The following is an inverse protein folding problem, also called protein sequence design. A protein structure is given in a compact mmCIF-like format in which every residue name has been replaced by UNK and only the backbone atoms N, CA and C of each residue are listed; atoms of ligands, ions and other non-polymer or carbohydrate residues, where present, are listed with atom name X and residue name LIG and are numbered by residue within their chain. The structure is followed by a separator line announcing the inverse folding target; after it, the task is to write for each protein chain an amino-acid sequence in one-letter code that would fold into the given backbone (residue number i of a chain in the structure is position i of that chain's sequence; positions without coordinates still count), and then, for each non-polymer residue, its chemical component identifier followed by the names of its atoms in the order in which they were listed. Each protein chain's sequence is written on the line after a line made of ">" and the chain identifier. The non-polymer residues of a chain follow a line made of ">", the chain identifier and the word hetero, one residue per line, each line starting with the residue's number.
data_IF_174596027507
#
_entry.id   IF_174596027507
#
_cell.length_a   1.000
_cell.length_b   1.000
_cell.length_c   1.000
_cell.angle_alpha   90.00
_cell.angle_beta   90.00
_cell.angle_gamma   90.00
#
_symmetry.space_group_name_H-M   'P 1'
#
loop_
_entity.id
_entity.type
_entity.pdbx_description
1 polymer ?
#
# COMPACT_ATOMS: atom_id res chain seq x y z
N UNK A 1 8.80 7.67 -19.89
CA UNK A 1 8.56 7.59 -18.91
C UNK A 1 6.80 7.37 -18.01
N UNK A 2 6.48 5.89 -19.13
CA UNK A 2 5.45 5.43 -18.73
C UNK A 2 5.22 4.09 -18.62
N UNK A 3 5.92 3.45 -18.81
CA UNK A 3 6.38 1.98 -18.14
C UNK A 3 5.80 1.70 -16.29
N UNK A 4 6.29 2.35 -15.47
CA UNK A 4 6.43 2.41 -14.55
C UNK A 4 4.74 2.81 -13.82
N UNK A 5 4.22 3.24 -14.63
CA UNK A 5 2.36 3.47 -14.45
C UNK A 5 1.95 2.47 -14.72
N UNK A 6 2.37 1.62 -15.68
CA UNK A 6 1.96 0.38 -16.19
C UNK A 6 2.04 -1.13 -15.25
N UNK A 7 3.52 -1.10 -14.57
CA UNK A 7 3.88 -1.37 -14.12
C UNK A 7 3.07 -1.83 -12.08
N UNK A 8 2.83 -0.32 -11.87
CA UNK A 8 2.13 -0.41 -10.77
C UNK A 8 0.61 -0.68 -10.83
N UNK A 9 0.00 -0.46 -12.37
CA UNK A 9 -0.93 -0.44 -12.43
C UNK A 9 -1.38 -2.39 -12.81
N UNK A 10 -0.20 -2.95 -13.45
CA UNK A 10 -0.23 -4.20 -13.21
C UNK A 10 -0.11 -4.72 -11.52
N UNK A 11 0.70 -4.55 -10.91
CA UNK A 11 0.68 -4.67 -9.68
C UNK A 11 -0.37 -4.79 -8.59
N UNK A 12 -1.36 -3.56 -8.86
CA UNK A 12 -2.44 -3.22 -8.42
C UNK A 12 -3.75 -4.14 -9.01
N UNK A 13 -3.92 -4.47 -10.07
CA UNK A 13 -4.66 -5.33 -10.78
C UNK A 13 -4.35 -7.18 -9.79
N UNK A 14 -2.93 -7.26 -9.85
CA UNK A 14 -2.29 -8.47 -9.26
C UNK A 14 -2.70 -8.85 -7.80
N UNK A 15 -3.10 -7.50 -7.01
CA UNK A 15 -3.26 -7.60 -5.63
C UNK A 15 -4.79 -7.21 -5.32
N UNK A 16 -5.28 -6.52 -6.43
CA UNK A 16 -6.99 -6.89 -5.96
C UNK A 16 -7.31 -8.39 -6.63
N UNK A 17 -6.62 -9.06 -7.45
CA UNK A 17 -7.51 -10.26 -7.87
C UNK A 17 -7.24 -11.35 -6.60
N UNK A 18 -5.76 -11.16 -6.22
CA UNK A 18 -5.16 -12.12 -5.45
C UNK A 18 -5.84 -11.85 -3.98
N UNK A 19 -6.08 -10.45 -3.74
CA UNK A 19 -6.69 -10.64 -2.12
C UNK A 19 -8.43 -10.71 -2.03
N UNK A 20 -8.70 -11.73 -3.03
CA UNK A 20 -10.64 -11.93 -3.39
C UNK A 20 -11.31 -12.59 -2.05
N UNK A 21 -10.04 -13.17 -0.82
CA UNK A 21 -11.02 -13.54 0.08
C UNK A 21 -10.28 -12.91 1.58
N UNK A 22 -10.13 -11.86 1.28
CA UNK A 22 -9.58 -10.59 2.18
C UNK A 22 -10.05 -9.29 1.69
N UNK A 23 -11.57 -8.75 1.93
CA UNK A 23 -12.44 -7.52 2.06
C UNK A 23 -11.32 -6.36 2.52
N UNK A 24 -10.71 -6.19 3.32
CA UNK A 24 -9.88 -5.23 4.16
C UNK A 24 -8.64 -4.85 2.93
N UNK A 25 -7.97 -6.47 2.53
CA UNK A 25 -6.77 -6.20 1.60
C UNK A 25 -7.35 -5.32 0.34
N UNK A 26 -8.57 -5.28 -0.40
CA UNK A 26 -8.89 -4.86 -1.19
C UNK A 26 -9.55 -3.50 -1.40
N UNK A 27 -9.70 -3.03 0.21
CA UNK A 27 -9.97 -1.90 0.35
C UNK A 27 -8.28 -0.96 0.84
N UNK A 28 -7.68 -1.70 0.88
CA UNK A 28 -6.19 -0.70 1.06
C UNK A 28 -5.84 -0.73 -0.29
N UNK A 29 -5.78 -1.88 -1.23
CA UNK A 29 -5.14 -1.72 -2.86
C UNK A 29 -6.18 -0.76 -3.01
N UNK A 30 -7.37 -0.50 -3.26
CA UNK A 30 -8.08 0.78 -3.64
C UNK A 30 -7.69 2.07 -3.19
N UNK A 31 -7.74 2.22 -2.14
CA UNK A 31 -7.15 3.45 -1.39
C UNK A 31 -6.09 4.12 -1.97
N UNK A 32 -4.92 2.77 -1.69
CA UNK A 32 -3.37 2.90 -1.98
C UNK A 32 -3.19 3.37 -3.81
N UNK A 33 -3.68 2.71 -4.66
CA UNK A 33 -4.10 3.17 -6.12
C UNK A 33 -4.81 4.22 -6.04
N UNK A 34 -6.02 4.30 -5.42
CA UNK A 34 -6.78 5.46 -5.73
C UNK A 34 -5.94 6.93 -5.50
N UNK A 35 -4.79 7.03 -4.14
CA UNK A 35 -4.23 8.18 -3.89
C UNK A 35 -3.21 8.02 -4.70
N UNK A 36 -2.34 7.05 -5.49
CA UNK A 36 -1.59 7.09 -6.35
C UNK A 36 -1.95 7.66 -7.36
N UNK A 37 -3.61 7.32 -8.27
CA UNK A 37 -3.87 7.90 -9.70
C UNK A 37 -4.27 9.15 -9.14
N UNK A 38 -4.72 9.64 -8.18
CA UNK A 38 -5.04 11.11 -8.02
C UNK A 38 -3.82 12.31 -7.78
N UNK A 39 -2.64 11.60 -7.25
CA UNK A 39 -1.43 12.22 -7.44
C UNK A 39 -0.88 12.60 -8.26
N UNK A 40 -0.96 11.24 -9.04
CA UNK A 40 -0.19 11.31 -10.37
C UNK A 40 -1.17 12.15 -11.67
N UNK A 41 -2.12 12.67 -11.48
CA UNK A 41 -3.60 13.48 -12.17
C UNK A 41 -3.03 14.45 -12.07
N UNK A 42 -3.51 15.17 -10.69
CA UNK A 42 -2.92 15.98 -10.43
C UNK A 42 -1.51 16.67 -10.95
N UNK A 43 -0.77 16.05 -10.66
CA UNK A 43 1.04 16.15 -11.05
C UNK A 43 0.91 17.05 -12.60
N UNK A 44 0.28 15.82 -13.63
CA UNK A 44 0.01 16.35 -14.75
C UNK A 44 -0.66 17.71 -14.93
N UNK A 45 -1.76 17.63 -14.34
CA UNK A 45 -2.85 18.80 -14.25
C UNK A 45 -2.49 19.92 -13.78
N UNK A 46 -1.42 20.04 -12.86
CA UNK A 46 -1.00 21.20 -12.49
C UNK A 46 -0.22 21.92 -13.16
N UNK A 47 0.75 21.33 -14.36
CA UNK A 47 1.42 21.80 -15.42
C UNK A 47 0.68 22.59 -16.24
N UNK A 48 -0.65 22.50 -16.15
CA UNK A 48 -1.32 23.34 -17.29
C UNK A 48 -2.23 24.53 -16.71
N UNK A 49 -1.81 24.96 -15.15
CA UNK A 49 -2.78 26.34 -14.85
C UNK A 49 -2.10 26.95 -13.88
N UNK A 50 -1.65 28.34 -13.88
CA UNK A 50 -0.52 28.92 -13.66
C UNK A 50 -0.95 29.89 -12.44
N UNK A 51 -2.10 29.76 -12.27
CA UNK A 51 -2.37 30.75 -10.69
C UNK A 51 -2.30 30.51 -9.68
N UNK A 52 -2.43 29.39 -8.82
CA UNK A 52 -2.15 29.10 -7.50
C UNK A 52 -2.46 27.90 -6.97
N UNK A 53 -1.83 26.56 -8.13
CA UNK A 53 -1.83 25.70 -7.51
C UNK A 53 -0.93 25.04 -6.39
N UNK A 54 -1.12 24.35 -5.32
CA UNK A 54 -0.29 23.59 -4.36
C UNK A 54 0.65 22.52 -4.77
N UNK A 55 1.50 23.05 -4.34
CA UNK A 55 2.51 22.14 -5.26
C UNK A 55 2.69 20.52 -5.15
N UNK A 56 3.01 19.66 -6.51
CA UNK A 56 2.32 18.29 -6.63
C UNK A 56 3.21 17.43 -5.26
N UNK A 57 4.17 17.82 -4.91
CA UNK A 57 4.45 16.75 -3.95
C UNK A 57 3.47 16.84 -2.32
N UNK A 58 3.13 18.15 -2.27
CA UNK A 58 2.14 18.30 -1.02
C UNK A 58 0.77 17.39 -1.07
N UNK A 59 0.38 17.42 -2.28
CA UNK A 59 -0.80 16.61 -3.13
C UNK A 59 -0.53 15.24 -2.59
N UNK A 60 0.83 14.87 -3.08
CA UNK A 60 0.95 13.34 -2.76
C UNK A 60 1.36 13.33 -1.42
N UNK A 61 1.60 14.22 -0.34
CA UNK A 61 1.66 13.98 1.04
C UNK A 61 0.69 13.64 2.11
N UNK A 62 -0.29 14.76 1.12
CA UNK A 62 -1.82 14.29 1.44
C UNK A 62 -2.48 13.48 1.68
N UNK A 63 -2.59 12.53 -0.05
CA UNK A 63 -3.34 11.65 -0.20
C UNK A 63 -2.50 10.59 0.45
N UNK A 64 -1.09 10.13 0.63
CA UNK A 64 -0.57 8.90 1.33
C UNK A 64 -0.48 8.72 2.87
N UNK A 65 -0.59 10.83 3.10
CA UNK A 65 -0.71 10.75 5.00
C UNK A 65 -2.39 10.71 5.59
N UNK A 66 -3.54 10.51 4.11
CA UNK A 66 -4.64 10.23 4.46
C UNK A 66 -4.97 8.79 4.32
N UNK A 67 -4.40 7.80 3.52
CA UNK A 67 -4.34 6.66 3.39
C UNK A 67 -4.03 5.86 4.85
N UNK A 68 -2.53 6.53 5.02
CA UNK A 68 -1.83 5.96 6.38
C UNK A 68 -2.83 6.35 7.36
N UNK A 69 -3.52 7.63 7.58
CA UNK A 69 -4.72 7.67 8.87
C UNK A 69 -5.67 6.45 9.13
N UNK A 70 -6.30 6.63 7.43
CA UNK A 70 -7.48 5.54 7.49
C UNK A 70 -7.11 3.98 7.77
N UNK A 71 -5.36 3.72 7.60
CA UNK A 71 -5.36 1.97 7.92
C UNK A 71 -4.99 2.08 9.26
N UNK A 72 -4.25 3.54 10.00
CA UNK A 72 -3.97 3.36 11.28
C UNK A 72 -5.07 3.29 12.39
N UNK A 73 -6.20 3.93 11.95
CA UNK A 73 -7.85 4.06 12.61
C UNK A 73 -8.34 2.75 12.61
N UNK A 74 -8.33 1.87 11.35
CA UNK A 74 -9.34 1.11 10.89
C UNK A 74 -9.06 -0.64 10.82
N UNK A 75 -7.23 -0.73 10.83
CA UNK A 75 -6.79 -1.80 10.95
C UNK A 75 -6.78 -2.96 12.01
N UNK A 76 -6.89 -4.33 11.38
CA UNK A 76 -7.73 -5.22 12.33
C UNK A 76 -6.61 -6.24 12.84
N UNK A 77 -5.14 -6.16 11.96
CA UNK A 77 -4.07 -7.58 11.97
C UNK A 77 -2.99 -6.77 11.91
N UNK A 78 -1.97 -7.32 12.68
CA UNK A 78 -0.33 -7.23 12.28
C UNK A 78 -0.19 -7.00 10.85
N UNK A 79 -0.71 -7.99 10.33
CA UNK A 79 -0.16 -7.89 8.73
C UNK A 79 -0.55 -5.85 7.86
N UNK A 80 -1.44 -5.40 8.49
CA UNK A 80 -1.96 -4.64 7.95
C UNK A 80 -1.23 -3.51 8.75
N UNK A 81 -0.51 -3.48 9.94
CA UNK A 81 0.25 -2.80 10.46
C UNK A 81 1.56 -2.84 9.78
N UNK A 82 2.34 -4.10 10.03
CA UNK A 82 3.45 -3.60 9.50
C UNK A 82 3.77 -4.28 8.01
N UNK A 83 2.91 -4.15 7.20
CA UNK A 83 2.63 -4.09 5.33
C UNK A 83 1.98 -2.18 5.45
N UNK A 84 0.72 -2.05 4.87
CA UNK A 84 0.29 -1.02 4.18
C UNK A 84 0.02 0.11 5.21
N UNK A 85 0.24 0.05 6.27
CA UNK A 85 0.29 1.45 7.41
C UNK A 85 1.79 1.79 7.22
N UNK A 86 2.77 1.01 7.54
CA UNK A 86 4.00 1.11 7.34
C UNK A 86 4.84 1.86 6.06
N UNK A 87 4.62 0.92 5.05
CA UNK A 87 4.74 1.81 3.82
C UNK A 87 3.79 3.17 3.90
N UNK A 88 2.87 3.23 3.70
CA UNK A 88 2.33 4.64 3.60
C UNK A 88 2.92 5.50 4.46
N UNK A 89 3.31 5.30 6.16
CA UNK A 89 4.19 5.78 6.90
C UNK A 89 5.29 6.69 6.27
N UNK A 90 5.78 5.88 5.84
CA UNK A 90 7.32 6.11 5.02
C UNK A 90 7.35 6.34 3.64
N UNK A 91 6.24 6.36 3.12
CA UNK A 91 5.58 7.54 1.48
C UNK A 91 5.38 9.04 2.02
N UNK A 92 4.43 9.00 3.40
CA UNK A 92 4.15 10.30 3.41
C UNK A 92 5.50 10.82 4.64
N UNK A 93 5.94 10.34 5.04
CA UNK A 93 7.54 10.36 5.54
C UNK A 93 8.24 11.41 4.17
N UNK A 94 8.44 10.68 3.19
CA UNK A 94 9.29 11.08 2.00
C UNK A 94 9.02 11.79 1.61
N UNK A 95 7.50 12.20 1.02
CA UNK A 95 7.04 13.42 1.00
C UNK A 95 7.01 14.34 1.53
N UNK A 96 6.91 13.98 2.85
CA UNK A 96 7.59 15.31 3.91
C UNK A 96 8.83 15.94 4.06
N UNK A 97 9.66 15.11 4.08
CA UNK A 97 10.74 15.22 3.98
C UNK A 97 11.16 15.88 2.78
N UNK A 98 10.64 15.53 1.91
CA UNK A 98 10.65 16.44 0.15
C UNK A 98 10.42 17.71 -0.03
N UNK A 99 8.77 18.03 0.22
CA UNK A 99 7.93 19.32 1.09
C UNK A 99 8.87 20.46 1.85
N UNK A 100 9.36 20.03 2.74
CA UNK A 100 10.38 20.42 3.55
C UNK A 100 11.66 21.05 3.43
N UNK A 101 12.21 19.77 2.51
CA UNK A 101 13.27 20.25 1.29
C UNK A 101 13.32 21.19 0.33
N UNK A 102 11.98 21.40 -0.12
CA UNK A 102 11.48 22.51 -1.19
C UNK A 102 11.26 23.65 -0.71
N UNK A 103 10.93 23.60 0.62
CA UNK A 103 10.31 25.00 1.22
C UNK A 103 11.60 25.98 2.11
N UNK A 104 12.53 25.02 2.61
CA UNK A 104 13.21 25.00 3.26
C UNK A 104 14.87 25.26 3.02
N UNK A 105 15.20 24.24 1.50
CA UNK A 105 16.43 23.85 1.13
C UNK A 105 17.16 23.26 2.01
N UNK A 106 16.38 22.68 3.24
CA UNK A 106 17.50 21.72 4.04
C UNK A 106 16.56 20.27 4.40
N UNK A 107 16.88 18.99 4.12
CA UNK A 107 18.01 18.96 3.12
C UNK A 107 18.02 19.49 1.50
N UNK A 108 19.15 19.09 1.37
CA UNK A 108 19.08 19.89 -0.40
C UNK A 108 17.80 18.82 -0.87
N UNK A 109 16.78 19.02 -1.69
CA UNK A 109 15.86 18.23 -2.50
C UNK A 109 16.25 17.35 -3.27
N UNK A 110 15.45 16.53 -3.49
CA UNK A 110 15.75 14.98 -4.10
C UNK A 110 16.14 15.47 -5.81
N UNK A 111 16.16 15.30 -6.84
CA UNK A 111 15.96 15.21 -7.76
C UNK A 111 14.58 14.66 -8.06
N UNK A 112 13.79 15.73 -8.98
CA UNK A 112 12.64 14.73 -9.22
C UNK A 112 12.02 13.62 -9.55
N UNK A 113 12.64 13.15 -10.37
CA UNK A 113 12.82 11.00 -11.02
C UNK A 113 13.05 10.82 -10.04
N UNK A 114 14.34 11.02 -8.65
CA UNK A 114 14.57 10.20 -7.30
C UNK A 114 13.76 9.72 -6.83
N UNK A 115 13.17 11.25 -6.30
CA UNK A 115 12.03 11.54 -5.26
C UNK A 115 10.46 10.11 -6.19
N UNK A 116 10.12 10.54 -7.41
CA UNK A 116 9.50 9.95 -8.11
C UNK A 116 9.61 8.57 -8.46
N UNK A 117 10.73 7.87 -8.37
CA UNK A 117 10.95 6.63 -8.94
C UNK A 117 10.66 5.88 -6.72
N UNK A 118 11.83 6.72 -6.01
CA UNK A 118 11.38 5.95 -4.81
C UNK A 118 9.66 5.63 -4.23
N UNK A 119 8.54 6.49 -4.65
CA UNK A 119 7.53 6.41 -3.82
C UNK A 119 7.10 5.41 -4.46
N UNK A 120 7.09 5.16 -6.58
CA UNK A 120 6.63 4.12 -7.03
C UNK A 120 7.09 3.18 -6.31
N UNK A 121 8.58 2.80 -5.77
CA UNK A 121 8.69 1.57 -5.31
C UNK A 121 8.30 1.27 -3.96
N UNK A 122 7.96 2.29 -3.11
CA UNK A 122 7.31 2.03 -1.93
C UNK A 122 5.51 1.41 -2.56
N UNK A 123 5.21 2.24 -3.49
CA UNK A 123 4.08 1.37 -3.73
C UNK A 123 3.40 0.30 -3.92
N UNK A 124 4.96 0.14 -4.52
CA UNK A 124 4.61 -1.31 -5.47
C UNK A 124 5.06 -2.15 -4.43
N UNK A 125 5.90 -1.88 -3.27
CA UNK A 125 6.33 -2.73 -2.34
C UNK A 125 4.63 -3.24 -1.70
N UNK A 126 4.12 -2.16 -1.59
CA UNK A 126 2.81 -2.05 -0.40
C UNK A 126 1.89 -2.94 -1.34
N UNK A 127 1.93 -2.66 -2.16
CA UNK A 127 0.73 -3.64 -3.81
C UNK A 127 1.50 -5.18 -3.71
N UNK A 128 2.37 -5.44 -3.96
CA UNK A 128 2.84 -6.62 -4.06
C UNK A 128 2.54 -7.26 -2.23
N UNK A 129 2.93 -6.60 -1.24
CA UNK A 129 2.73 -7.28 0.07
C UNK A 129 1.15 -7.66 0.19
N UNK A 130 0.33 -6.68 -0.58
CA UNK A 130 -1.21 -6.92 -0.52
C UNK A 130 -1.81 -8.18 -0.89
N UNK A 131 -1.21 -8.70 -2.37
CA UNK A 131 -1.25 -9.50 -2.95
C UNK A 131 -0.58 -10.50 -2.53
N UNK A 132 0.94 -10.49 -2.07
CA UNK A 132 1.41 -11.95 -1.56
C UNK A 132 0.62 -12.71 0.09
N UNK A 133 0.04 -11.25 0.83
CA UNK A 133 -0.69 -12.31 2.17
C UNK A 133 -1.91 -12.43 1.36
N UNK A 134 -2.66 -11.93 0.78
CA UNK A 134 -3.61 -12.68 -0.38
C UNK A 134 -3.96 -14.22 -0.70
N UNK A 135 -3.03 -14.28 -1.64
CA UNK A 135 -2.26 -15.63 -2.00
C UNK A 135 -1.75 -16.62 -0.66
N UNK A 136 -1.32 -16.00 0.55
CA UNK A 136 -0.73 -16.96 1.16
C UNK A 136 -2.31 -17.16 2.28
N UNK A 137 -3.04 -16.29 2.46
CA UNK A 137 -4.23 -16.59 2.93
C UNK A 137 -5.20 -17.51 2.60
N UNK A 138 -5.01 -17.57 0.99
CA UNK A 138 -5.33 -18.69 0.23
C UNK A 138 -5.19 -20.12 0.36
N UNK A 139 -3.86 -19.53 0.09
CA UNK A 139 -3.27 -21.37 0.33
C UNK A 139 -3.61 -21.54 2.11
N UNK A 140 -3.42 -20.99 2.92
CA UNK A 140 -3.85 -21.68 4.38
C UNK A 140 -5.58 -21.66 4.51
N UNK A 141 -6.23 -21.39 3.79
CA UNK A 141 -7.39 -21.42 3.84
C UNK A 141 -7.53 -23.04 2.56
N UNK A 142 -7.26 -23.06 1.81
CA UNK A 142 -7.02 -24.28 0.79
C UNK A 142 -6.55 -25.58 1.71
N UNK A 143 -5.70 -25.37 2.65
CA UNK A 143 -4.89 -26.48 3.78
C UNK A 143 -6.44 -27.45 4.64
N UNK A 144 -7.46 -25.99 4.55
CA UNK A 144 -8.47 -26.79 5.72
C UNK A 144 -9.45 -27.50 4.71
N UNK A 145 -9.91 -27.34 3.68
CA UNK A 145 -10.84 -27.39 3.01
C UNK A 145 -10.84 -28.98 2.27
N UNK A 146 -9.37 -29.66 2.31
CA UNK A 146 -9.11 -30.94 1.67
C UNK A 146 -8.15 -30.90 1.18
N UNK A 147 -6.71 -32.22 1.79
CA UNK A 147 -5.53 -32.44 1.61
C UNK A 147 -5.52 -32.92 -0.16
N UNK A 148 -6.66 -33.53 -0.33
CA UNK A 148 -6.84 -34.52 -1.78
C UNK A 148 -6.54 -33.96 -2.69
N UNK A 149 -6.76 -32.56 -2.92
CA UNK A 149 -6.92 -31.34 -4.55
C UNK A 149 -5.53 -31.01 -4.40
N UNK A 150 -4.66 -30.74 -3.22
CA UNK A 150 -3.75 -30.21 -3.56
C UNK A 150 -2.32 -31.15 -3.94
N UNK A 151 -1.87 -30.72 -4.94
CA UNK A 151 -0.31 -31.67 -5.45
C UNK A 151 0.68 -31.05 -4.49
N UNK A 152 1.46 -31.78 -3.88
CA UNK A 152 2.69 -31.97 -2.94
C UNK A 152 3.13 -30.51 -2.53
N UNK A 153 3.63 -29.41 -4.06
CA UNK A 153 4.18 -28.80 -4.26
C UNK A 153 3.06 -27.40 -3.13
N UNK A 154 1.90 -27.75 -3.51
CA UNK A 154 0.94 -26.61 -3.20
C UNK A 154 0.82 -26.72 -1.84
N UNK A 155 0.95 -28.48 -1.32
CA UNK A 155 0.66 -28.73 0.42
C UNK A 155 1.72 -27.89 1.35
N UNK A 156 3.93 -27.97 0.57
CA UNK A 156 4.30 -27.31 1.13
C UNK A 156 4.38 -25.84 1.29
N UNK A 157 3.90 -24.97 0.02
CA UNK A 157 3.41 -23.93 -0.05
C UNK A 157 2.15 -23.35 1.21
N UNK A 158 1.42 -24.10 0.98
CA UNK A 158 0.12 -23.91 2.30
C UNK A 158 0.82 -23.85 3.77
N UNK A 159 1.84 -25.24 3.99
CA UNK A 159 2.67 -25.23 5.02
C UNK A 159 2.97 -23.98 5.57
N UNK A 160 3.74 -23.51 5.14
CA UNK A 160 4.57 -22.33 5.03
C UNK A 160 3.70 -21.07 5.36
N UNK A 161 2.44 -20.96 4.36
CA UNK A 161 1.37 -19.99 4.15
C UNK A 161 0.64 -19.94 5.76
N UNK A 162 0.37 -20.37 6.43
CA UNK A 162 -0.42 -20.64 7.90
C UNK A 162 0.22 -20.10 8.73
N UNK A 163 1.53 -20.35 9.12
CA UNK A 163 2.33 -19.18 10.15
C UNK A 163 2.51 -18.12 10.23
N UNK A 164 3.01 -17.71 8.82
CA UNK A 164 2.13 -16.54 7.88
C UNK A 164 1.16 -15.38 8.51
N UNK A 165 0.12 -16.40 8.66
CA UNK A 165 -1.24 -15.95 8.27
C UNK A 165 -1.55 -15.90 9.97
N UNK A 166 -1.43 -16.58 10.39
CA UNK A 166 -1.03 -16.85 11.88
C UNK A 166 -0.38 -15.73 13.00
N UNK A 167 0.34 -15.49 12.35
CA UNK A 167 1.46 -14.42 12.91
C UNK A 167 1.01 -12.64 12.51
N UNK A 168 -0.03 -12.65 11.19
CA UNK A 168 -0.27 -11.29 10.23
C UNK A 168 -1.79 -11.38 11.09
N UNK A 169 -2.52 -12.03 11.56
CA UNK A 169 -3.71 -12.28 11.89
C UNK A 169 -3.95 -11.90 13.59
N UNK A 170 -2.34 -11.87 14.13
CA UNK A 170 -2.70 -11.35 15.65
C UNK A 170 -3.18 -10.09 15.72
N UNK A 171 -4.22 -9.66 16.30
CA UNK A 171 -5.22 -8.61 17.26
C UNK A 171 -3.78 -7.59 17.44
N UNK A 172 -4.13 -6.12 16.79
CA UNK A 172 -3.13 -5.35 17.35
C UNK A 172 -4.06 -4.12 18.01
N UNK A 173 -3.26 -4.03 19.28
CA UNK A 173 -3.92 -3.03 20.16
C UNK A 173 -4.45 -1.74 19.99
N UNK A 174 -5.12 -1.79 19.17
CA UNK A 174 -5.53 -0.10 18.41
C UNK A 174 -7.06 -0.02 19.69
N UNK A 175 -7.19 0.91 20.38
CA UNK A 175 -7.52 1.07 20.82
C UNK A 175 -8.59 2.17 19.97
N UNK A 176 -9.78 1.52 18.87
CA UNK A 176 -10.68 2.06 18.12
C UNK A 176 -11.42 3.19 18.24
N UNK A 177 -11.12 3.91 18.19
CA UNK A 177 -12.40 5.03 18.38
C UNK A 177 -13.43 5.17 17.85
N UNK A 178 -13.70 4.14 16.97
CA UNK A 178 -14.79 4.15 16.37
C UNK A 178 -15.56 2.84 16.25
N UNK A 179 -15.33 2.04 16.71
CA UNK A 179 -16.23 0.95 17.28
C UNK A 179 -16.85 1.39 18.25
N UNK A 180 -17.92 1.78 17.50
CA UNK A 180 -19.34 2.26 18.45
C UNK A 180 -19.82 1.23 19.02
N UNK A 181 -19.97 1.44 20.71
CA UNK A 181 -20.91 0.02 21.25
C UNK A 181 -22.40 0.24 20.71
#
# INVERSE_FOLDING_TARGET
>A
MQWYHLAIGACAIFAYASSGNLPCARRWCLLISGGYVLSVVYAHAAQSVSFWTPRPVAIAFMCDAIVFKIIDETHNGRWEEWGPRLFMAVSASVNFLQLTALIFNMPAPLQPWIHSALLEVITAIALVWIGGYGISKRLADAQHFGPDLLGDCCRHLAALAVPICKAGSKDTKVCQPLRKR
#
